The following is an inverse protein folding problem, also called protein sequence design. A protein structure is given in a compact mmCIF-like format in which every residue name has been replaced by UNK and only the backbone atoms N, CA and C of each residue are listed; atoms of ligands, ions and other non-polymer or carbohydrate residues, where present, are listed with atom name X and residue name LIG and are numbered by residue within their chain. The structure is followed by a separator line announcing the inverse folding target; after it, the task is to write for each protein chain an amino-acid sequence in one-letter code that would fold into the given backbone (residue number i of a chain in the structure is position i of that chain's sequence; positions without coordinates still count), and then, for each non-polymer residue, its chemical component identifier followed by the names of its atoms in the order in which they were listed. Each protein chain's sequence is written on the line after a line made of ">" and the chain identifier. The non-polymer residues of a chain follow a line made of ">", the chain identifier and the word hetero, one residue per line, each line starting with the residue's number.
data_IF_464589893362
#
_entry.id   IF_464589893362
#
_cell.length_a   1.000
_cell.length_b   1.000
_cell.length_c   1.000
_cell.angle_alpha   90.00
_cell.angle_beta   90.00
_cell.angle_gamma   90.00
#
_symmetry.space_group_name_H-M   'P 1'
#
loop_
_entity.id
_entity.type
_entity.pdbx_description
1 polymer ?
#
# COMPACT_ATOMS: atom_id res chain seq x y z
N UNK A 1 10.54 23.93 -12.55
CA UNK A 1 10.42 22.73 -12.97
C UNK A 1 12.14 22.12 -12.21
N UNK A 2 11.92 21.68 -10.74
CA UNK A 2 12.69 21.66 -10.21
C UNK A 2 13.91 20.42 -10.25
N UNK A 3 15.06 20.31 -10.68
CA UNK A 3 15.97 19.43 -11.21
C UNK A 3 16.13 18.39 -9.97
N UNK A 4 15.89 18.79 -8.97
CA UNK A 4 15.61 17.61 -7.33
C UNK A 4 14.86 16.32 -7.70
N UNK A 5 14.00 16.64 -8.81
CA UNK A 5 12.56 15.46 -9.11
C UNK A 5 13.12 14.47 -9.96
N UNK A 6 14.28 14.69 -10.78
CA UNK A 6 14.84 13.41 -11.04
C UNK A 6 15.96 12.83 -10.15
N UNK A 7 16.18 11.55 -10.16
CA UNK A 7 16.97 10.28 -9.74
C UNK A 7 17.88 10.69 -10.50
N UNK A 8 19.83 10.34 -10.12
CA UNK A 8 20.82 10.31 -10.88
C UNK A 8 20.90 8.97 -12.55
N UNK A 9 19.34 8.45 -12.52
CA UNK A 9 19.35 8.03 -13.78
C UNK A 9 18.69 8.67 -14.54
N UNK A 10 17.58 9.76 -14.67
CA UNK A 10 17.12 10.38 -15.48
C UNK A 10 15.65 9.61 -15.32
N UNK A 11 15.24 9.40 -13.74
CA UNK A 11 13.84 9.08 -13.95
C UNK A 11 13.15 9.98 -12.69
N UNK A 12 12.05 9.94 -12.75
CA UNK A 12 11.24 10.63 -11.55
C UNK A 12 11.56 10.33 -10.17
N UNK A 13 11.91 10.69 -9.57
CA UNK A 13 12.05 10.51 -8.24
C UNK A 13 10.47 10.14 -7.27
N UNK A 14 9.80 8.75 -6.78
CA UNK A 14 8.93 8.47 -6.43
C UNK A 14 8.70 9.57 -5.80
N UNK A 15 7.17 10.21 -5.46
CA UNK A 15 6.94 11.44 -4.31
C UNK A 15 6.89 10.41 -2.78
N UNK A 16 7.10 10.78 -1.63
CA UNK A 16 6.87 10.22 -0.95
C UNK A 16 6.17 9.91 -0.29
N UNK A 17 4.49 10.72 -0.61
CA UNK A 17 3.50 9.79 -0.59
C UNK A 17 3.42 8.48 -0.78
N UNK A 18 3.83 8.20 -2.10
CA UNK A 18 3.90 7.31 -2.88
C UNK A 18 4.27 5.78 -1.53
N UNK A 19 5.57 5.84 -1.22
CA UNK A 19 5.70 5.41 -0.02
C UNK A 19 4.98 5.12 0.98
N UNK A 20 4.68 6.56 1.62
CA UNK A 20 3.20 5.78 2.71
C UNK A 20 2.58 5.30 2.18
N UNK A 21 2.13 5.69 0.80
CA UNK A 21 0.58 4.61 0.74
C UNK A 21 1.45 3.27 0.74
N UNK A 22 2.46 2.84 0.19
CA UNK A 22 3.19 1.35 -0.26
C UNK A 22 3.54 0.88 1.71
N UNK A 23 3.89 1.38 2.43
CA UNK A 23 3.98 1.41 3.63
C UNK A 23 2.55 1.34 4.62
N UNK A 24 1.63 2.39 4.37
CA UNK A 24 0.17 2.11 4.57
C UNK A 24 -0.29 0.67 4.33
N UNK A 25 -0.07 0.47 3.19
CA UNK A 25 -0.89 -0.78 2.17
C UNK A 25 -0.07 -2.47 2.85
N UNK A 26 1.22 -2.30 3.02
CA UNK A 26 2.24 -3.36 3.29
C UNK A 26 1.92 -3.40 5.38
N UNK A 27 1.10 -2.34 5.62
CA UNK A 27 0.95 -2.51 7.67
C UNK A 27 1.08 -3.90 7.99
N UNK A 28 0.46 -4.81 7.36
CA UNK A 28 0.26 -6.21 8.02
C UNK A 28 1.46 -6.96 7.90
N UNK A 29 2.16 -6.72 6.40
CA UNK A 29 3.70 -7.22 7.05
C UNK A 29 4.19 -6.56 7.42
N UNK A 30 4.42 -5.37 7.74
CA UNK A 30 5.28 -4.97 8.64
C UNK A 30 5.30 -5.31 10.11
N UNK A 31 3.94 -5.21 10.31
CA UNK A 31 3.65 -6.20 11.64
C UNK A 31 3.88 -7.46 11.91
N UNK A 32 4.00 -8.51 11.11
CA UNK A 32 4.50 -9.47 10.62
C UNK A 32 5.48 -9.59 10.39
N UNK A 33 6.12 -9.00 9.74
CA UNK A 33 8.49 -8.88 10.16
C UNK A 33 8.43 -8.22 11.69
N UNK A 34 7.48 -6.93 11.99
CA UNK A 34 8.13 -7.04 13.65
C UNK A 34 7.82 -8.43 14.20
N UNK A 35 6.21 -8.76 14.37
CA UNK A 35 6.52 -10.23 14.83
C UNK A 35 6.90 -10.70 15.35
N UNK A 36 7.41 -11.37 14.00
CA UNK A 36 8.72 -12.39 13.36
C UNK A 36 10.09 -12.07 14.11
N UNK A 37 10.52 -10.61 14.02
CA UNK A 37 11.35 -10.17 14.73
C UNK A 37 11.82 -9.97 16.17
N UNK A 38 10.38 -9.84 17.07
CA UNK A 38 10.03 -9.72 18.35
C UNK A 38 9.32 -10.62 18.66
N UNK A 39 9.46 -11.96 19.01
CA UNK A 39 8.38 -12.76 19.44
C UNK A 39 8.23 -12.84 20.72
N UNK A 40 8.78 -11.57 21.81
CA UNK A 40 8.03 -10.97 22.61
C UNK A 40 7.42 -10.08 23.06
N UNK A 41 7.40 -9.28 22.15
CA UNK A 41 6.23 -7.85 22.05
C UNK A 41 5.32 -7.85 21.22
N UNK A 42 5.73 -8.81 19.55
CA UNK A 42 5.41 -8.73 18.89
C UNK A 42 3.51 -9.62 19.01
N UNK A 43 3.75 -10.32 19.79
CA UNK A 43 2.67 -11.61 19.78
C UNK A 43 1.36 -10.21 20.95
N UNK A 44 1.89 -9.34 21.62
CA UNK A 44 0.71 -8.50 22.19
C UNK A 44 0.41 -7.45 21.23
N UNK A 45 0.90 -7.22 19.81
CA UNK A 45 0.86 -6.24 19.07
C UNK A 45 -0.49 -7.36 17.98
N UNK A 46 0.13 -8.14 17.54
CA UNK A 46 -0.70 -8.76 17.16
C UNK A 46 -2.30 -9.14 17.73
N UNK A 47 -2.15 -9.77 18.98
CA UNK A 47 -3.65 -9.90 19.71
C UNK A 47 -4.23 -8.73 20.37
N UNK A 48 -3.39 -7.80 19.98
CA UNK A 48 -4.31 -6.44 20.18
C UNK A 48 -5.04 -5.92 18.98
N UNK A 49 -4.44 -5.97 17.92
CA UNK A 49 -4.68 -5.31 16.18
C UNK A 49 -5.53 -6.31 15.66
N UNK A 50 -5.00 -7.74 16.00
CA UNK A 50 -5.75 -8.80 15.30
C UNK A 50 -5.99 -10.29 16.37
N UNK A 51 -7.00 -9.65 16.93
CA UNK A 51 -7.31 -10.96 17.62
C UNK A 51 -8.48 -12.35 16.55
N UNK A 52 -8.82 -11.51 15.78
CA UNK A 52 -9.20 -12.78 14.72
C UNK A 52 -7.95 -13.48 13.67
N UNK A 53 -7.89 -14.44 13.52
CA UNK A 53 -6.65 -15.20 12.43
C UNK A 53 -7.59 -14.76 11.20
N UNK A 54 -8.68 -14.46 10.55
CA UNK A 54 -8.71 -14.25 9.46
C UNK A 54 -8.45 -12.95 8.99
N UNK A 55 -8.67 -12.29 9.67
CA UNK A 55 -8.20 -10.78 9.38
C UNK A 55 -6.93 -10.57 8.94
N UNK A 56 -6.25 -10.97 10.05
CA UNK A 56 -4.63 -11.04 9.40
C UNK A 56 -4.27 -11.83 8.14
N UNK A 57 -4.53 -12.87 7.44
CA UNK A 57 -4.87 -13.29 6.60
C UNK A 57 -5.09 -12.92 4.95
N UNK A 58 -6.07 -12.00 5.51
CA UNK A 58 -6.79 -11.43 4.44
C UNK A 58 -6.11 -10.09 3.98
N UNK A 59 -5.09 -9.71 5.29
CA UNK A 59 -4.54 -8.23 5.20
C UNK A 59 -2.76 -8.66 4.96
N UNK A 60 -2.26 -10.01 4.58
CA UNK A 60 -1.09 -11.18 4.31
C UNK A 60 -1.95 -10.77 2.66
N UNK A 61 -3.11 -11.43 2.31
CA UNK A 61 -2.92 -11.21 0.83
C UNK A 61 -2.43 -10.10 0.57
N UNK A 62 -3.86 -9.31 0.68
CA UNK A 62 -3.69 -7.85 0.23
C UNK A 62 -2.12 -7.42 0.00
N UNK A 63 -1.58 -7.04 1.26
CA UNK A 63 -0.31 -6.52 1.30
C UNK A 63 0.76 -6.99 0.18
N UNK A 64 0.54 -8.42 -0.05
CA UNK A 64 1.37 -8.71 -1.62
C UNK A 64 1.33 -7.95 -2.50
N UNK A 65 0.24 -7.19 -3.25
CA UNK A 65 0.63 -6.45 -4.14
C UNK A 65 1.38 -5.37 -3.65
N UNK A 66 1.64 -4.49 -2.61
CA UNK A 66 2.59 -3.19 -2.79
C UNK A 66 4.02 -3.80 -2.31
N UNK A 67 4.21 -5.09 -1.86
CA UNK A 67 5.54 -5.39 -1.18
C UNK A 67 5.83 -5.99 -2.69
N UNK A 68 4.81 -6.54 -3.87
CA UNK A 68 5.69 -6.64 -4.49
C UNK A 68 6.20 -5.72 -5.63
N UNK A 69 5.42 -4.49 -5.64
CA UNK A 69 5.67 -2.80 -6.06
C UNK A 69 6.81 -2.52 -5.67
N UNK A 70 6.69 -2.91 -4.27
CA UNK A 70 8.34 -2.45 -3.57
C UNK A 70 10.01 -2.64 -4.16
N UNK A 71 9.12 -3.98 -4.26
CA UNK A 71 10.12 -4.79 -4.84
C UNK A 71 10.87 -4.62 -6.55
N UNK A 72 9.69 -4.38 -7.59
CA UNK A 72 9.28 -3.91 -8.22
C UNK A 72 10.00 -2.60 -9.04
N UNK A 73 10.33 -1.55 -7.68
CA UNK A 73 10.67 -0.51 -7.87
C UNK A 73 12.21 -0.40 -7.88
N UNK A 74 12.72 -1.57 -7.43
CA UNK A 74 13.98 -1.67 -7.43
C UNK A 74 14.73 -2.28 -8.33
N UNK A 75 13.69 -2.81 -9.65
CA UNK A 75 14.39 -3.41 -10.38
C UNK A 75 13.51 -3.00 -12.12
N UNK A 76 13.63 -1.10 -11.63
CA UNK A 76 11.95 -0.60 -12.63
C UNK A 76 13.06 -0.65 -14.16
N UNK A 77 14.44 -0.90 -14.22
CA UNK A 77 15.10 -0.85 -15.48
C UNK A 77 14.83 -1.92 -16.12
N UNK A 78 14.53 -3.13 -15.75
CA UNK A 78 14.00 -4.79 -15.99
C UNK A 78 13.14 -4.70 -16.86
N UNK A 79 11.84 -4.56 -16.42
CA UNK A 79 11.00 -4.70 -16.74
C UNK A 79 9.59 -3.61 -16.97
N UNK A 80 9.95 -2.87 -18.15
CA UNK A 80 9.10 -1.65 -18.41
C UNK A 80 7.48 -1.96 -18.38
N UNK A 81 7.52 -3.16 -19.66
CA UNK A 81 6.22 -3.29 -19.59
C UNK A 81 5.12 -3.59 -18.18
N UNK A 82 6.06 -4.18 -17.34
CA UNK A 82 5.53 -4.74 -15.75
C UNK A 82 4.91 -3.52 -15.28
N UNK A 83 5.42 -2.29 -15.07
CA UNK A 83 5.52 -1.22 -14.54
C UNK A 83 4.38 -0.34 -14.43
N UNK A 84 3.80 -0.18 -15.98
CA UNK A 84 2.58 0.29 -15.67
C UNK A 84 1.18 -0.74 -15.03
N UNK A 85 1.48 -1.84 -15.02
CA UNK A 85 0.60 -2.83 -14.57
C UNK A 85 0.33 -2.64 -13.31
N UNK A 86 1.43 -2.57 -12.64
CA UNK A 86 1.86 -2.20 -11.10
C UNK A 86 0.89 -0.96 -10.36
N UNK A 87 0.50 -0.04 -11.43
CA UNK A 87 -0.39 1.17 -10.96
C UNK A 87 -1.92 0.48 -10.77
N UNK A 88 -2.73 -0.40 -11.82
CA UNK A 88 -3.87 -0.85 -11.54
C UNK A 88 -3.65 -1.94 -10.61
N UNK A 89 -2.63 -2.80 -9.86
CA UNK A 89 -2.16 -3.99 -8.76
C UNK A 89 -2.62 -3.03 -7.54
N UNK A 90 -1.69 -1.68 -7.78
CA UNK A 90 -2.43 -1.02 -6.27
C UNK A 90 -3.53 -0.28 -6.34
N UNK A 91 -3.91 0.65 -7.14
CA UNK A 91 -5.63 0.76 -7.31
C UNK A 91 -6.39 -0.34 -6.87
N UNK A 92 -5.69 -1.68 -7.51
CA UNK A 92 -6.91 -2.58 -7.72
C UNK A 92 -6.87 -3.30 -5.75
N UNK A 93 -5.68 -3.00 -5.16
CA UNK A 93 -5.46 -3.42 -3.98
C UNK A 93 -6.09 -2.49 -2.93
N UNK A 94 -6.24 -1.27 -3.22
CA UNK A 94 -6.38 -0.03 -2.25
C UNK A 94 -7.84 -0.28 -1.95
N UNK A 95 -8.57 -0.82 -3.38
CA UNK A 95 -9.96 -1.05 -3.54
C UNK A 95 -10.42 -1.88 -3.46
N UNK A 96 -9.48 -3.23 -2.57
CA UNK A 96 -9.57 -4.83 -2.20
C UNK A 96 -10.14 -3.85 -0.52
N UNK A 97 -8.83 -3.27 -0.33
CA UNK A 97 -8.62 -2.68 1.29
C UNK A 97 -10.09 -1.92 1.83
N UNK A 98 -10.15 -0.98 0.82
CA UNK A 98 -11.82 -0.40 1.31
C UNK A 98 -12.99 -0.94 1.41
N UNK A 99 -12.81 -2.03 0.02
CA UNK A 99 -13.90 -3.33 0.09
C UNK A 99 -14.01 -3.59 1.47
N UNK A 100 -13.30 -4.49 1.68
CA UNK A 100 -12.97 -5.35 3.00
C UNK A 100 -13.08 -4.38 4.72
N UNK A 101 -12.96 -3.02 4.58
CA UNK A 101 -13.27 -2.52 5.41
C UNK A 101 -14.76 -2.21 5.66
N UNK A 102 -15.35 -1.82 4.17
CA UNK A 102 -16.69 -1.37 4.17
C UNK A 102 -17.49 -2.71 4.99
N UNK A 103 -17.36 -3.83 4.54
CA UNK A 103 -17.61 -5.14 4.75
C UNK A 103 -16.92 -5.73 6.40
N UNK A 104 -16.41 -5.10 6.89
CA UNK A 104 -15.69 -4.99 8.58
C UNK A 104 -16.23 -4.24 9.10
N UNK A 105 -16.75 -3.21 8.78
CA UNK A 105 -17.49 -2.15 9.21
C UNK A 105 -19.17 -2.66 9.22
N UNK A 106 -20.25 -2.84 8.45
CA UNK A 106 -21.05 -3.84 8.10
C UNK A 106 -21.35 -5.15 9.09
N UNK A 107 -19.96 -5.53 9.48
CA UNK A 107 -20.25 -6.83 10.11
C UNK A 107 -19.98 -6.17 11.76
N UNK A 108 -19.45 -5.46 11.61
CA UNK A 108 -19.00 -5.03 13.03
C UNK A 108 -19.82 -4.06 13.96
N UNK A 109 -21.38 -3.92 13.33
CA UNK A 109 -21.91 -2.68 13.85
C UNK A 109 -22.40 -2.73 15.33
N UNK A 110 -22.17 -3.80 16.30
CA UNK A 110 -21.93 -3.91 17.16
C UNK A 110 -20.94 -3.45 18.43
N UNK A 111 -19.99 -3.49 17.89
CA UNK A 111 -18.60 -2.48 18.62
C UNK A 111 -17.95 -1.68 17.46
N UNK A 112 -17.74 -0.78 17.65
CA UNK A 112 -17.39 0.23 16.49
C UNK A 112 -15.59 0.06 17.03
N UNK A 113 -14.64 -0.82 16.50
CA UNK A 113 -13.36 -0.08 16.69
C UNK A 113 -12.99 1.01 16.47
N UNK A 114 -12.35 1.61 17.04
CA UNK A 114 -11.89 3.22 16.53
C UNK A 114 -10.34 3.35 15.78
N UNK A 115 -9.49 1.92 16.06
CA UNK A 115 -8.56 1.91 14.94
C UNK A 115 -9.49 1.39 13.30
N UNK A 116 -10.29 0.78 13.34
CA UNK A 116 -10.90 0.71 12.07
C UNK A 116 -10.95 1.54 11.38
N UNK A 117 -11.95 2.74 11.80
CA UNK A 117 -12.33 4.17 11.64
C UNK A 117 -11.25 4.87 11.40
N UNK A 118 -10.01 4.97 11.94
CA UNK A 118 -8.83 5.71 11.58
C UNK A 118 -8.44 5.19 10.45
N UNK A 119 -8.17 3.84 10.40
CA UNK A 119 -7.42 3.32 9.02
C UNK A 119 -8.29 3.50 7.96
N UNK A 120 -9.73 3.22 7.82
CA UNK A 120 -10.63 3.68 7.13
C UNK A 120 -10.67 5.10 6.34
N UNK A 121 -10.32 5.91 7.25
CA UNK A 121 -10.34 7.53 6.80
C UNK A 121 -8.79 7.68 6.10
N UNK A 122 -8.13 6.88 6.84
CA UNK A 122 -6.04 7.17 5.94
C UNK A 122 -6.34 6.31 4.86
N UNK A 123 -6.75 5.56 4.69
CA UNK A 123 -7.15 4.45 2.87
C UNK A 123 -7.98 5.79 2.26
N UNK A 124 -8.69 5.87 2.75
CA UNK A 124 -9.68 6.58 1.80
C UNK A 124 -9.07 7.92 1.50
N UNK A 125 -8.68 8.71 2.23
CA UNK A 125 -7.21 9.73 1.68
C UNK A 125 -5.97 9.38 0.80
N UNK A 126 -5.61 8.13 1.13
CA UNK A 126 -4.66 7.72 0.28
C UNK A 126 -5.47 7.58 -0.86
N UNK A 127 -6.66 6.84 -1.51
CA UNK A 127 -7.55 6.58 -2.37
C UNK A 127 -7.80 7.51 -3.23
N UNK A 128 -7.75 8.72 -2.56
CA UNK A 128 -8.58 9.88 -3.01
C UNK A 128 -7.81 10.56 -3.50
N UNK A 129 -6.06 10.79 -3.11
CA UNK A 129 -4.80 11.37 -3.22
C UNK A 129 -4.26 10.71 -4.59
N UNK A 130 -4.36 9.17 -4.59
CA UNK A 130 -4.19 8.54 -5.75
C UNK A 130 -5.03 8.64 -7.16
N UNK A 131 -5.97 9.27 -6.61
CA UNK A 131 -7.12 9.36 -7.81
C UNK A 131 -7.07 11.64 -8.10
N UNK A 132 -6.61 11.87 -7.44
CA UNK A 132 -6.27 13.64 -7.98
C UNK A 132 -4.95 13.14 -8.64
N UNK A 133 -4.24 12.72 -7.79
CA UNK A 133 -2.17 12.91 -8.05
C UNK A 133 -1.85 12.34 -9.58
N UNK A 134 -2.42 13.32 -11.37
CA UNK A 134 -1.88 12.86 -12.20
C UNK A 134 -0.48 13.03 -12.34
N UNK A 135 0.58 13.42 -11.18
CA UNK A 135 2.15 12.74 -11.77
C UNK A 135 2.23 10.94 -10.82
N UNK A 136 1.50 10.86 -9.87
CA UNK A 136 2.12 9.38 -10.12
C UNK A 136 1.63 8.47 -11.41
N UNK A 137 0.75 9.11 -11.92
CA UNK A 137 -0.31 8.70 -13.21
C UNK A 137 1.04 8.69 -14.40
N UNK A 138 1.56 10.15 -14.21
CA UNK A 138 2.49 10.55 -15.56
C UNK A 138 3.97 9.61 -15.02
N UNK A 139 4.29 9.35 -13.84
CA UNK A 139 5.12 8.76 -13.00
C UNK A 139 5.09 7.17 -14.16
N UNK A 140 4.04 6.81 -13.91
CA UNK A 140 4.06 5.37 -14.54
C UNK A 140 3.62 5.03 -15.85
N UNK A 141 3.41 6.22 -16.87
CA UNK A 141 3.34 6.30 -18.17
C UNK A 141 4.32 6.80 -18.57
N UNK A 142 5.73 7.36 -17.84
CA UNK A 142 6.32 8.42 -18.25
C UNK A 142 7.65 7.26 -19.40
N UNK A 143 7.54 5.86 -19.12
CA UNK A 143 8.12 5.29 -20.18
C UNK A 143 7.61 4.35 -21.07
N UNK A 144 6.40 5.31 -20.91
CA UNK A 144 5.45 4.29 -22.53
C UNK A 144 5.68 5.82 -23.57
N UNK A 145 6.38 6.74 -22.91
CA UNK A 145 7.15 7.89 -23.82
C UNK A 145 9.05 7.49 -24.38
N UNK A 146 9.38 6.65 -24.15
CA UNK A 146 10.56 6.14 -24.78
C UNK A 146 10.63 5.13 -25.94
N UNK A 147 9.58 4.56 -26.66
CA UNK A 147 9.44 3.85 -27.30
C UNK A 147 9.13 4.58 -28.41
#
# INVERSE_FOLDING_TARGET
>A
MNPDEYNSHGMLRLPLWFWAILVLQARTWLLFIMAGASRQQGNGLLTLFYPDRHSFWYGIFLGIPPVLIFLLCGRRHLLPKIWPMSYWLLLAGMFATFALQGVGMWQSMEEPNLLDFSLALLDAGALAYWLMSRRLRACFDEERRLV
#
